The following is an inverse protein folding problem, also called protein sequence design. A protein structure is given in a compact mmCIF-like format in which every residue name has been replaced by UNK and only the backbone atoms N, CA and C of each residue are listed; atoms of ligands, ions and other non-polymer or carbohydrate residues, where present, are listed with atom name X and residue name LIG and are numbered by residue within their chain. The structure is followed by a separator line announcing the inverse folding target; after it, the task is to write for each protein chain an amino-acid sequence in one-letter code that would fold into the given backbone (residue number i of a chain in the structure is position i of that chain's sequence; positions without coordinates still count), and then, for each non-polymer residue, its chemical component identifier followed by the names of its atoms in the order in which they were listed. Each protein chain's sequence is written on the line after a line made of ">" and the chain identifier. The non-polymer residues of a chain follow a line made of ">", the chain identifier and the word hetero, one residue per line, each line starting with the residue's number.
data_IF_758058208887
#
_entry.id   IF_758058208887
#
_cell.length_a   1.000
_cell.length_b   1.000
_cell.length_c   1.000
_cell.angle_alpha   90.00
_cell.angle_beta   90.00
_cell.angle_gamma   90.00
#
_symmetry.space_group_name_H-M   'P 1'
#
loop_
_entity.id
_entity.type
_entity.pdbx_description
1 polymer ?
#
# COMPACT_ATOMS: atom_id res chain seq x y z
N UNK A 1 -2.22 4.34 -8.44
CA UNK A 1 -1.45 2.96 -7.64
C UNK A 1 -2.66 2.41 -6.83
N UNK A 2 -2.24 1.27 -6.14
CA UNK A 2 -2.91 0.35 -5.44
C UNK A 2 -2.00 0.27 -4.00
N UNK A 3 -2.76 0.12 -3.15
CA UNK A 3 -2.54 -0.01 -1.77
C UNK A 3 -2.75 -0.76 -1.30
N UNK A 4 -2.46 -2.19 -0.91
CA UNK A 4 -2.78 -3.10 -0.48
C UNK A 4 -2.44 -2.80 1.19
N UNK A 5 -3.57 -3.11 2.34
CA UNK A 5 -3.54 -3.08 3.47
C UNK A 5 -4.62 -4.13 4.59
N UNK A 6 -4.24 -3.43 5.84
CA UNK A 6 -5.67 -3.96 6.63
C UNK A 6 -5.83 -2.78 7.69
N UNK A 7 -6.94 -2.70 8.47
CA UNK A 7 -6.83 -1.31 9.67
C UNK A 7 -6.00 -1.57 10.79
N UNK A 8 -6.01 -3.06 10.99
CA UNK A 8 -5.13 -3.31 12.70
C UNK A 8 -3.66 -2.89 12.43
N UNK A 9 -2.93 -2.67 10.78
CA UNK A 9 -1.72 -3.09 10.69
C UNK A 9 -0.73 -1.84 11.05
N UNK A 10 -0.12 -1.58 11.90
CA UNK A 10 0.78 -0.44 12.52
C UNK A 10 1.47 -0.13 11.21
N UNK A 11 2.17 -0.92 10.38
CA UNK A 11 2.93 -0.10 9.66
C UNK A 11 1.85 0.05 7.95
N UNK A 12 0.92 -0.06 8.35
CA UNK A 12 -0.33 0.27 6.87
C UNK A 12 -0.74 1.63 7.46
N UNK A 13 -0.44 2.11 8.47
CA UNK A 13 -1.18 3.41 9.64
C UNK A 13 0.08 4.28 9.36
N UNK A 14 1.42 3.76 9.27
CA UNK A 14 2.20 5.23 8.84
C UNK A 14 2.67 5.64 7.44
N UNK A 15 2.24 4.78 6.37
CA UNK A 15 1.84 4.60 5.02
C UNK A 15 0.71 5.79 5.08
N UNK A 16 -0.38 5.80 5.53
CA UNK A 16 -1.38 6.55 5.54
C UNK A 16 -1.52 7.74 5.86
N UNK A 17 -0.49 7.90 7.45
CA UNK A 17 -0.15 9.00 7.78
C UNK A 17 0.58 9.79 6.60
N UNK A 18 1.42 9.78 5.58
CA UNK A 18 2.65 9.90 4.40
C UNK A 18 1.46 10.44 3.60
N UNK A 19 0.33 9.54 2.85
CA UNK A 19 -0.33 9.79 2.02
C UNK A 19 -1.16 11.15 2.41
N UNK A 20 -1.63 10.88 3.74
CA UNK A 20 -2.62 11.96 4.48
C UNK A 20 -1.85 13.67 4.16
N UNK A 21 -0.47 13.52 4.81
CA UNK A 21 0.37 14.53 4.44
C UNK A 21 0.53 15.41 3.19
N UNK A 22 0.76 14.15 2.56
CA UNK A 22 1.09 14.64 0.94
C UNK A 22 -0.51 15.22 0.30
N UNK A 23 -1.58 14.41 0.93
CA UNK A 23 -2.92 14.89 -0.04
C UNK A 23 -2.58 13.87 -1.17
N UNK A 24 -2.51 13.40 -1.29
CA UNK A 24 -2.81 12.34 -2.30
C UNK A 24 -3.31 11.01 -2.65
N UNK A 25 -4.24 11.04 -1.13
CA UNK A 25 -5.26 9.85 -1.07
C UNK A 25 -5.81 9.60 -2.86
N UNK A 26 -6.45 10.73 -3.67
CA UNK A 26 -6.90 10.71 -4.77
C UNK A 26 -6.26 9.53 -5.92
N UNK A 27 -4.92 9.52 -5.48
CA UNK A 27 -3.54 8.52 -5.98
C UNK A 27 -3.95 7.24 -6.37
N UNK A 28 -4.26 6.42 -5.10
CA UNK A 28 -4.71 5.40 -4.97
C UNK A 28 -5.96 4.34 -5.14
N UNK A 29 -6.04 2.83 -5.42
CA UNK A 29 -7.25 2.66 -5.03
C UNK A 29 -6.51 1.51 -4.02
N UNK A 30 -7.59 1.80 -2.80
CA UNK A 30 -7.60 1.17 -1.58
C UNK A 30 -7.56 -0.55 -1.04
N UNK A 31 -7.05 -1.09 -0.81
CA UNK A 31 -7.42 -2.79 -1.11
C UNK A 31 -7.34 -2.97 0.40
N UNK A 32 -8.40 -3.49 1.15
CA UNK A 32 -8.17 -4.23 2.53
C UNK A 32 -8.51 -5.60 2.00
N UNK A 33 -7.64 -6.14 2.25
CA UNK A 33 -7.17 -7.44 2.53
C UNK A 33 -8.42 -8.41 3.25
N UNK A 34 -8.63 -7.91 4.13
CA UNK A 34 -9.57 -8.66 5.45
C UNK A 34 -11.19 -8.16 4.97
N UNK A 35 -11.44 -7.17 4.47
CA UNK A 35 -12.39 -6.89 4.06
C UNK A 35 -13.22 -7.67 2.99
N UNK A 36 -12.37 -7.54 1.95
CA UNK A 36 -12.77 -8.59 0.76
C UNK A 36 -11.48 -9.21 0.38
N UNK A 37 -11.51 -10.82 0.70
CA UNK A 37 -10.89 -11.88 0.51
C UNK A 37 -10.30 -11.91 -0.48
N UNK A 38 -10.59 -11.29 -1.95
CA UNK A 38 -10.24 -11.13 -3.34
C UNK A 38 -9.16 -10.34 -3.91
N UNK A 39 -8.64 -9.41 -2.49
CA UNK A 39 -7.64 -8.31 -2.64
C UNK A 39 -6.56 -8.97 -2.03
N UNK A 40 -6.50 -9.83 -1.05
CA UNK A 40 -5.87 -11.08 -0.39
C UNK A 40 -5.50 -11.64 -1.43
N UNK A 41 -6.12 -12.69 -2.47
CA UNK A 41 -5.89 -13.78 -3.41
C UNK A 41 -4.83 -12.78 -4.55
N UNK A 42 -5.31 -11.38 -4.81
CA UNK A 42 -4.73 -10.86 -5.75
C UNK A 42 -3.17 -10.66 -5.24
N UNK A 43 -3.10 -9.91 -3.79
CA UNK A 43 -1.82 -9.90 -3.08
C UNK A 43 -0.50 -11.02 -3.48
N UNK A 44 -1.45 -11.87 -2.91
CA UNK A 44 -1.12 -13.36 -3.32
C UNK A 44 -0.18 -13.56 -4.69
N UNK A 45 -0.90 -13.61 -5.45
CA UNK A 45 -0.73 -14.12 -6.99
C UNK A 45 0.24 -12.76 -7.75
N UNK A 46 0.33 -11.80 -6.79
CA UNK A 46 1.45 -10.82 -7.28
C UNK A 46 2.99 -10.77 -6.90
N UNK A 47 2.67 -11.14 -5.48
CA UNK A 47 4.06 -10.69 -4.44
C UNK A 47 4.25 -12.13 -4.23
N UNK A 48 3.53 -13.18 -4.36
CA UNK A 48 3.55 -14.62 -3.37
C UNK A 48 3.41 -14.76 -1.75
N UNK A 49 2.81 -13.83 -1.49
CA UNK A 49 2.90 -13.77 0.39
C UNK A 49 1.72 -12.83 0.61
N UNK A 50 1.28 -12.21 1.57
CA UNK A 50 0.13 -11.81 2.51
C UNK A 50 0.79 -10.41 3.06
N UNK A 51 2.49 -10.35 2.93
CA UNK A 51 2.61 -9.48 3.58
C UNK A 51 2.07 -7.62 3.10
N UNK A 52 1.94 -7.14 4.31
CA UNK A 52 1.27 -5.26 3.86
C UNK A 52 2.09 -4.98 5.15
N UNK A 53 2.15 -3.33 4.77
CA UNK A 53 1.70 -2.33 3.36
C UNK A 53 2.54 -2.76 2.06
N UNK A 54 1.72 -2.87 1.03
CA UNK A 54 2.23 -3.47 -0.24
C UNK A 54 1.66 -2.43 -1.57
N UNK A 55 2.50 -1.87 -1.92
CA UNK A 55 2.21 -0.66 -2.89
C UNK A 55 2.36 -1.26 -4.32
N UNK A 56 1.58 -0.99 -5.05
CA UNK A 56 1.77 -1.71 -6.48
C UNK A 56 1.62 -0.17 -7.61
N UNK A 57 2.35 0.03 -8.50
CA UNK A 57 2.35 1.05 -9.31
C UNK A 57 2.54 -0.34 -10.78
N UNK A 58 2.74 0.78 -11.84
CA UNK A 58 3.12 -0.10 -13.13
C UNK A 58 4.34 -0.49 -13.07
N UNK A 59 5.61 0.27 -12.76
CA UNK A 59 7.01 -0.72 -12.13
C UNK A 59 7.18 -1.67 -11.06
N UNK A 60 5.67 -2.04 -10.77
CA UNK A 60 5.74 -3.39 -9.75
C UNK A 60 5.49 -3.02 -8.48
N UNK A 61 5.86 -3.73 -7.12
CA UNK A 61 5.39 -3.85 -6.06
C UNK A 61 6.47 -3.63 -4.95
N UNK A 62 5.89 -2.77 -4.21
CA UNK A 62 6.84 -2.33 -2.98
C UNK A 62 6.38 -3.09 -1.60
N UNK A 63 6.91 -3.26 -0.67
CA UNK A 63 6.69 -4.05 0.31
C UNK A 63 6.52 -3.18 1.43
N UNK A 64 8.24 -2.85 1.54
CA UNK A 64 8.49 -2.06 3.07
C UNK A 64 7.87 -0.91 3.15
N UNK A 65 7.02 -0.54 4.68
CA UNK A 65 6.57 0.44 4.79
C UNK A 65 7.67 1.84 4.53
N UNK A 66 8.60 1.88 5.04
CA UNK A 66 9.94 2.62 5.06
C UNK A 66 9.89 2.96 3.80
N UNK A 67 10.48 2.09 2.62
CA UNK A 67 10.68 2.10 1.43
C UNK A 67 9.24 2.90 0.45
N UNK A 68 8.09 2.93 1.25
CA UNK A 68 7.09 2.84 0.54
C UNK A 68 6.70 4.29 0.44
N UNK A 69 7.03 5.08 2.32
CA UNK A 69 7.22 6.43 2.14
C UNK A 69 8.16 7.19 1.58
N UNK A 70 9.36 6.69 1.73
CA UNK A 70 10.50 7.33 1.08
C UNK A 70 10.05 7.64 -0.38
N UNK A 71 9.75 6.42 -1.13
CA UNK A 71 9.54 6.25 -2.78
C UNK A 71 8.25 7.81 -2.98
N UNK A 72 7.09 7.81 -1.76
CA UNK A 72 5.74 8.60 -2.28
C UNK A 72 6.42 9.96 -1.47
N UNK A 73 7.02 10.08 -0.76
CA UNK A 73 7.81 11.28 -0.67
C UNK A 73 8.84 12.16 -1.85
N UNK A 74 9.61 11.52 -2.33
CA UNK A 74 10.14 11.70 -3.49
C UNK A 74 9.11 12.07 -5.05
N UNK A 75 8.14 11.39 -4.89
CA UNK A 75 7.22 10.94 -6.26
C UNK A 75 6.96 11.73 -6.23
N UNK A 76 5.83 12.43 -4.90
CA UNK A 76 5.00 13.36 -5.15
C UNK A 76 5.17 14.69 -4.53
N UNK A 77 5.88 14.95 -3.73
CA UNK A 77 6.71 16.22 -2.58
C UNK A 77 7.31 17.35 -4.21
#
# INVERSE_FOLDING_TARGET
>A
MELYFYQDCEYCQAVFETIKKLKISDEFTFKDIRVNPDYAEELINLTENETVPCLVNEKGSMKEANDIRKYLVSHFD
#
